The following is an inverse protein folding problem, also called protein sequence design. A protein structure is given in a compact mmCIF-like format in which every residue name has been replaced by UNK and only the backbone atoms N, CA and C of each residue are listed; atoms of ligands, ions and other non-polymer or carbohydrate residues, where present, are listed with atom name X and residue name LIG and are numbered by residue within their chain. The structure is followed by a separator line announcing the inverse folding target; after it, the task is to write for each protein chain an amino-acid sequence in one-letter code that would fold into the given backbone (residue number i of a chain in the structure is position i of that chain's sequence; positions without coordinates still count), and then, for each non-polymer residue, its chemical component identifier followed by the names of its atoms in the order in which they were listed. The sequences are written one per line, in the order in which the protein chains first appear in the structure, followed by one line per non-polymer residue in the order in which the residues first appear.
data_IF_443971464269
#
_entry.id   IF_443971464269
#
_cell.length_a   1.000
_cell.length_b   1.000
_cell.length_c   1.000
_cell.angle_alpha   90.00
_cell.angle_beta   90.00
_cell.angle_gamma   90.00
#
_symmetry.space_group_name_H-M   'P 1'
#
loop_
_entity.id
_entity.type
_entity.pdbx_description
1 polymer ?
#
# COMPACT_ATOMS: atom_id res chain seq x y z
N UNK A 1 5.91 3.77 22.72
CA UNK A 1 5.84 5.05 21.25
C UNK A 1 7.12 4.85 20.54
N UNK A 2 7.35 5.34 18.96
CA UNK A 2 7.99 5.09 18.08
C UNK A 2 9.25 6.31 18.57
N UNK A 3 10.17 6.14 17.94
CA UNK A 3 11.17 7.03 17.53
C UNK A 3 10.70 8.85 17.37
N UNK A 4 11.21 9.88 17.89
CA UNK A 4 10.79 10.72 17.39
C UNK A 4 12.41 11.40 16.38
N UNK A 5 11.87 12.50 15.57
CA UNK A 5 12.85 13.07 15.26
C UNK A 5 14.12 13.49 15.60
N UNK A 6 13.76 14.21 16.78
CA UNK A 6 15.40 14.54 17.60
C UNK A 6 16.24 13.57 18.25
N UNK A 7 15.47 11.97 18.49
CA UNK A 7 15.96 11.17 19.09
C UNK A 7 17.13 10.40 17.94
N UNK A 8 16.26 10.23 16.64
CA UNK A 8 16.90 10.00 15.81
C UNK A 8 17.93 11.06 15.25
N UNK A 9 18.34 12.12 15.29
CA UNK A 9 19.20 12.73 14.95
C UNK A 9 20.20 12.98 15.91
N UNK A 10 19.92 12.90 16.90
CA UNK A 10 20.63 12.50 17.93
C UNK A 10 21.88 11.20 17.95
N UNK A 11 20.72 9.84 17.29
CA UNK A 11 21.44 9.01 17.29
C UNK A 11 22.28 9.24 16.15
N UNK A 12 22.06 9.63 15.08
CA UNK A 12 22.80 10.14 13.98
C UNK A 12 24.33 10.27 14.42
N UNK A 13 24.26 11.06 15.14
CA UNK A 13 25.45 12.35 15.59
C UNK A 13 26.08 11.12 16.92
N UNK A 14 25.36 10.60 17.50
CA UNK A 14 26.44 9.46 18.29
C UNK A 14 26.92 8.51 17.43
N UNK A 15 26.30 8.00 16.46
CA UNK A 15 26.94 6.97 15.62
C UNK A 15 28.31 7.38 14.70
N UNK A 16 28.38 9.32 14.45
CA UNK A 16 29.42 9.76 13.93
C UNK A 16 29.16 9.41 12.60
N UNK A 17 27.80 10.03 11.95
CA UNK A 17 27.09 9.74 10.53
C UNK A 17 27.12 11.71 10.38
N UNK A 18 27.80 11.94 9.21
CA UNK A 18 27.48 13.51 8.88
C UNK A 18 26.18 13.95 8.17
N UNK A 19 25.48 14.06 8.48
CA UNK A 19 24.60 14.94 7.32
C UNK A 19 24.17 16.33 8.13
N UNK A 20 23.29 17.08 6.84
CA UNK A 20 23.49 18.20 6.69
C UNK A 20 21.52 18.08 7.21
N UNK A 21 20.94 18.97 7.92
CA UNK A 21 19.68 19.19 7.80
C UNK A 21 18.95 20.61 7.20
N UNK A 22 17.88 20.56 6.64
CA UNK A 22 17.26 21.47 6.29
C UNK A 22 15.46 21.36 6.51
N UNK A 23 15.09 22.32 7.63
CA UNK A 23 13.69 22.30 7.39
C UNK A 23 12.92 23.61 6.97
N UNK A 24 12.02 22.45 6.71
CA UNK A 24 10.71 23.43 5.71
C UNK A 24 9.28 23.05 6.15
N UNK A 25 8.29 23.63 5.88
CA UNK A 25 6.99 23.20 5.95
C UNK A 25 6.89 21.73 5.69
N UNK A 26 6.05 21.35 6.43
CA UNK A 26 5.37 19.72 5.87
C UNK A 26 5.06 19.73 4.36
N UNK A 27 5.49 18.54 4.08
CA UNK A 27 5.33 18.15 2.42
C UNK A 27 4.94 16.78 2.42
N UNK A 28 4.14 16.24 1.73
CA UNK A 28 3.82 15.03 1.42
C UNK A 28 3.84 14.33 -0.07
N UNK A 29 4.91 14.88 -0.69
CA UNK A 29 5.14 14.76 -2.38
C UNK A 29 6.29 15.06 -2.24
N UNK A 30 7.49 13.90 -3.04
CA UNK A 30 8.17 14.56 -3.62
C UNK A 30 8.43 15.99 -4.60
N UNK A 31 7.62 16.35 -5.48
CA UNK A 31 8.02 17.62 -6.05
C UNK A 31 7.47 18.62 -4.73
N UNK A 32 6.80 18.46 -3.77
CA UNK A 32 6.79 19.73 -2.57
C UNK A 32 8.01 19.57 -2.20
N UNK A 33 8.51 18.48 -1.99
CA UNK A 33 10.28 18.07 -0.50
C UNK A 33 11.15 19.12 -2.00
N UNK A 34 10.94 18.89 -3.29
CA UNK A 34 11.70 19.17 -4.03
C UNK A 34 12.01 21.02 -4.10
N UNK A 35 10.81 21.48 -4.01
CA UNK A 35 10.61 22.99 -3.93
C UNK A 35 12.09 23.79 -2.87
N UNK A 36 12.16 23.04 -1.67
CA UNK A 36 12.65 23.63 -0.53
C UNK A 36 14.22 22.40 -0.70
N UNK A 37 14.77 21.71 -1.21
CA UNK A 37 15.81 20.52 -0.99
C UNK A 37 16.38 20.96 -2.66
N UNK A 38 15.77 20.93 -3.69
CA UNK A 38 16.44 20.30 -5.13
C UNK A 38 17.08 21.33 -5.76
N UNK A 39 17.37 22.47 -5.12
CA UNK A 39 18.58 23.27 -5.40
C UNK A 39 20.08 23.16 -5.22
N UNK A 40 19.75 21.93 -4.12
CA UNK A 40 20.86 21.23 -3.28
C UNK A 40 21.96 20.33 -3.98
N UNK A 41 22.87 20.34 -4.02
CA UNK A 41 23.55 19.00 -4.51
C UNK A 41 23.16 17.83 -3.78
N UNK A 42 22.45 17.09 -4.33
CA UNK A 42 21.78 15.30 -3.89
C UNK A 42 20.75 15.05 -4.45
N UNK A 43 20.60 13.90 -4.74
CA UNK A 43 19.48 13.42 -4.70
C UNK A 43 18.04 12.79 -4.11
N UNK A 44 17.03 13.34 -4.35
CA UNK A 44 15.36 13.29 -3.98
C UNK A 44 15.19 11.53 -3.80
N UNK A 45 15.06 11.09 -2.53
CA UNK A 45 14.12 9.46 -2.72
C UNK A 45 12.91 9.90 -1.90
N UNK A 46 12.71 8.98 -2.65
CA UNK A 46 10.90 8.43 -2.48
C UNK A 46 10.88 7.13 -1.41
N UNK A 47 9.50 7.01 -0.64
CA UNK A 47 9.63 5.79 -0.18
C UNK A 47 8.22 5.22 -0.13
N UNK A 48 7.75 3.87 -0.54
CA UNK A 48 6.84 3.18 -0.33
C UNK A 48 6.72 1.87 0.76
N UNK A 49 5.52 2.05 1.73
CA UNK A 49 5.66 1.53 2.40
C UNK A 49 4.43 0.11 1.91
N UNK A 50 4.32 -1.05 1.86
CA UNK A 50 3.94 -2.32 1.28
C UNK A 50 3.19 -3.42 2.09
N UNK A 51 3.03 -4.38 1.71
CA UNK A 51 2.34 -5.64 2.34
C UNK A 51 2.14 -6.36 0.88
N UNK A 52 2.38 -7.94 0.90
CA UNK A 52 2.10 -8.99 0.87
C UNK A 52 0.53 -9.45 0.96
N UNK A 53 0.28 -10.76 0.26
CA UNK A 53 -1.07 -11.03 0.62
C UNK A 53 -1.14 -12.20 1.83
N UNK A 54 -0.10 -12.37 2.77
CA UNK A 54 0.51 -12.99 3.84
C UNK A 54 0.60 -12.04 4.84
N UNK A 55 0.31 -10.77 4.84
CA UNK A 55 0.51 -9.58 5.79
C UNK A 55 2.31 -9.29 6.40
N UNK A 56 3.25 -9.59 4.76
CA UNK A 56 4.48 -9.05 5.26
C UNK A 56 4.56 -8.08 4.94
N UNK A 57 5.61 -7.11 5.69
CA UNK A 57 5.58 -5.73 5.43
C UNK A 57 6.98 -5.44 4.74
N UNK A 58 7.07 -4.38 3.82
CA UNK A 58 8.36 -4.17 3.21
C UNK A 58 8.36 -2.52 3.70
N UNK A 59 9.46 -1.92 3.22
CA UNK A 59 9.65 -0.60 2.76
C UNK A 59 10.38 -0.78 1.49
N UNK A 60 10.34 -0.18 0.64
CA UNK A 60 10.60 0.15 -1.06
C UNK A 60 11.69 1.46 -0.90
N UNK A 61 12.82 2.02 -0.75
CA UNK A 61 13.38 3.45 -0.57
C UNK A 61 14.26 3.70 -2.47
N UNK A 62 13.52 4.53 -2.93
CA UNK A 62 14.17 4.68 -4.18
C UNK A 62 14.60 6.40 -4.27
N UNK A 63 15.16 6.08 -5.14
CA UNK A 63 15.81 7.69 -5.85
C UNK A 63 14.45 8.61 -6.81
N UNK A 64 14.17 9.29 -6.71
CA UNK A 64 12.97 10.32 -6.98
C UNK A 64 12.67 9.68 -8.40
N UNK A 65 13.45 9.44 -9.35
CA UNK A 65 13.37 8.90 -10.38
C UNK A 65 13.53 7.87 -11.42
N UNK A 66 13.80 6.93 -10.23
CA UNK A 66 13.77 5.42 -10.46
C UNK A 66 12.41 4.63 -10.71
N UNK A 67 12.17 4.07 -12.14
CA UNK A 67 11.35 3.81 -12.14
C UNK A 67 10.64 2.60 -11.12
N UNK A 68 9.79 2.06 -10.62
CA UNK A 68 9.84 0.75 -9.31
C UNK A 68 8.62 0.32 -10.36
N UNK A 69 8.52 -1.23 -10.71
CA UNK A 69 7.81 -1.54 -11.35
C UNK A 69 7.06 -2.54 -10.34
N UNK A 70 6.05 -2.81 -9.50
CA UNK A 70 5.59 -3.55 -8.56
C UNK A 70 5.03 -4.73 -8.54
N UNK A 71 4.59 -5.48 -10.17
CA UNK A 71 4.32 -6.33 -10.66
C UNK A 71 5.79 -7.13 -10.82
N UNK A 72 6.40 -6.43 -11.60
CA UNK A 72 7.78 -6.86 -11.94
C UNK A 72 8.83 -6.67 -9.97
N UNK A 73 8.95 -6.68 -9.29
CA UNK A 73 9.19 -6.25 -8.36
C UNK A 73 8.55 -7.74 -7.24
N UNK A 74 7.63 -7.95 -7.39
CA UNK A 74 6.72 -8.73 -6.80
C UNK A 74 6.47 -10.29 -7.23
N UNK A 75 7.05 -10.28 -8.42
CA UNK A 75 7.53 -11.57 -9.09
C UNK A 75 9.22 -12.23 -8.56
N UNK A 76 9.91 -10.83 -8.91
CA UNK A 76 11.48 -10.62 -8.29
C UNK A 76 11.74 -11.55 -7.19
N UNK A 77 10.34 -11.18 -5.97
CA UNK A 77 10.43 -11.70 -4.82
C UNK A 77 9.38 -13.09 -4.69
N UNK A 78 9.09 -13.63 -5.94
CA UNK A 78 8.62 -14.84 -5.61
C UNK A 78 7.19 -14.62 -4.91
N UNK A 79 6.23 -13.60 -5.01
CA UNK A 79 4.94 -13.52 -4.45
C UNK A 79 4.33 -13.54 -5.62
N UNK A 80 4.43 -13.90 -7.01
CA UNK A 80 3.96 -13.58 -8.06
C UNK A 80 3.29 -12.68 -8.68
N UNK A 81 2.77 -12.51 -9.74
CA UNK A 81 1.99 -11.38 -10.12
C UNK A 81 1.27 -10.59 -9.34
N UNK A 82 1.01 -9.16 -8.82
CA UNK A 82 0.72 -8.53 -8.20
C UNK A 82 0.80 -8.78 -6.85
N UNK A 83 1.74 -9.95 -6.11
CA UNK A 83 1.53 -10.38 -4.37
C UNK A 83 2.07 -9.30 -4.08
N UNK A 84 2.60 -7.99 -4.33
CA UNK A 84 2.85 -6.40 -3.67
C UNK A 84 1.10 -5.91 -3.71
N UNK A 85 1.03 -4.99 -2.94
CA UNK A 85 0.54 -3.58 -2.56
C UNK A 85 0.54 -2.56 -1.55
N UNK A 86 -0.11 -1.67 -1.75
CA UNK A 86 0.27 -0.57 -0.46
C UNK A 86 -0.31 -1.24 0.96
N UNK A 87 0.22 -0.91 1.71
CA UNK A 87 -0.22 -1.07 3.12
C UNK A 87 -1.03 -0.23 3.88
N UNK A 88 -2.09 -0.49 4.51
CA UNK A 88 -3.15 0.26 4.59
C UNK A 88 -2.30 1.88 6.04
N UNK A 89 -2.80 2.33 6.11
CA UNK A 89 -2.44 3.74 6.69
C UNK A 89 -2.42 3.28 8.13
N UNK A 90 -3.47 2.01 8.91
CA UNK A 90 -3.30 1.78 9.94
C UNK A 90 -1.71 1.42 10.59
N UNK A 91 -1.44 0.28 9.30
CA UNK A 91 0.14 0.22 9.65
C UNK A 91 1.29 0.83 9.51
N UNK A 92 0.78 2.12 9.41
CA UNK A 92 1.95 2.86 9.47
C UNK A 92 2.20 3.21 10.66
N UNK A 93 1.10 3.50 11.73
CA UNK A 93 1.08 3.55 13.24
C UNK A 93 1.34 2.51 13.78
N UNK A 94 1.17 1.37 13.42
CA UNK A 94 1.54 -0.06 13.97
C UNK A 94 2.42 -0.19 13.60
N UNK A 95 3.40 -0.49 12.46
CA UNK A 95 4.39 -0.99 12.36
C UNK A 95 5.68 -0.37 12.30
N UNK A 96 5.40 0.80 11.53
CA UNK A 96 6.36 2.14 11.29
C UNK A 96 6.51 2.70 12.25
N UNK A 97 5.63 3.04 13.76
CA UNK A 97 5.49 4.10 14.11
C UNK A 97 5.75 5.82 13.72
N UNK A 98 5.14 5.81 12.41
CA UNK A 98 5.53 7.23 12.25
C UNK A 98 4.10 7.41 11.35
N UNK A 99 4.07 9.02 11.13
CA UNK A 99 2.64 9.43 10.39
C UNK A 99 2.95 9.44 9.36
N UNK A 100 1.35 9.50 8.32
CA UNK A 100 1.40 9.55 7.60
C UNK A 100 2.51 10.50 6.30
N UNK A 101 2.94 9.92 5.35
CA UNK A 101 4.32 11.23 4.84
C UNK A 101 5.24 10.99 5.27
N UNK A 102 5.76 10.17 6.70
CA UNK A 102 6.72 10.47 7.20
C UNK A 102 7.50 8.59 6.65
N UNK A 103 7.01 7.88 5.60
CA UNK A 103 8.24 6.52 5.24
C UNK A 103 8.97 6.61 5.33
N UNK A 104 10.81 6.05 5.53
CA UNK A 104 11.97 6.15 5.63
C UNK A 104 12.53 5.15 5.61
N UNK A 105 13.26 5.01 5.36
CA UNK A 105 14.51 3.66 6.07
C UNK A 105 14.89 3.90 7.49
N UNK A 106 14.76 5.02 8.05
CA UNK A 106 14.88 5.40 9.55
C UNK A 106 13.77 5.08 9.99
N UNK A 107 12.49 4.69 10.04
CA UNK A 107 11.55 3.79 10.66
C UNK A 107 11.89 2.69 10.86
N UNK A 108 12.86 1.91 10.27
CA UNK A 108 13.16 0.84 11.08
C UNK A 108 14.01 0.49 12.20
N UNK A 109 14.33 1.74 12.87
CA UNK A 109 15.01 1.64 14.02
C UNK A 109 13.74 1.24 15.33
N UNK A 110 12.64 2.14 14.94
CA UNK A 110 10.93 1.01 15.49
C UNK A 110 10.91 -0.23 15.45
N UNK A 111 11.17 -0.69 17.07
CA UNK A 111 11.19 -2.34 17.62
C UNK A 111 9.86 -3.18 16.59
N UNK A 112 8.68 -2.69 16.24
CA UNK A 112 7.28 -2.52 15.68
C UNK A 112 7.74 -3.21 14.26
N UNK A 113 9.01 -2.80 13.76
CA UNK A 113 9.20 -2.48 12.68
C UNK A 113 10.33 -3.73 12.24
N UNK A 114 11.00 -4.93 13.52
CA UNK A 114 11.67 -5.63 13.06
C UNK A 114 11.63 -6.25 12.06
N UNK A 115 10.34 -6.97 11.61
CA UNK A 115 10.20 -8.01 10.70
C UNK A 115 9.94 -7.34 8.79
N UNK A 116 9.52 -6.34 9.46
CA UNK A 116 10.23 -5.36 7.37
C UNK A 116 11.14 -5.34 6.93
N UNK A 117 11.05 -5.71 5.85
CA UNK A 117 12.22 -5.84 4.37
C UNK A 117 12.57 -4.51 4.27
N UNK A 118 13.60 -4.22 4.10
CA UNK A 118 13.80 -2.71 3.48
C UNK A 118 14.55 -3.57 2.34
N UNK A 119 14.18 -2.86 1.27
CA UNK A 119 14.74 -2.39 0.10
C UNK A 119 15.19 -1.40 -0.65
N UNK A 120 16.36 -1.40 -0.99
CA UNK A 120 17.46 0.05 -1.29
C UNK A 120 17.52 0.09 -2.32
N UNK A 121 17.52 1.36 -3.48
CA UNK A 121 17.81 1.25 -4.73
C UNK A 121 18.82 1.54 -4.72
N UNK A 122 19.58 0.69 -5.51
CA UNK A 122 21.10 0.13 -5.99
C UNK A 122 21.78 1.90 -6.41
N UNK A 123 20.85 2.83 -7.20
CA UNK A 123 21.04 4.18 -7.84
C UNK A 123 21.66 5.30 -6.22
N UNK A 124 21.03 4.50 -5.25
CA UNK A 124 21.45 5.63 -4.13
C UNK A 124 23.15 5.72 -3.89
N UNK A 125 23.90 4.47 -4.40
CA UNK A 125 25.15 4.31 -4.33
C UNK A 125 26.19 4.98 -5.09
N UNK A 126 25.35 5.74 -6.22
CA UNK A 126 26.23 6.48 -7.17
C UNK A 126 25.76 7.98 -6.52
N UNK A 127 25.12 8.26 -5.63
CA UNK A 127 25.01 9.78 -5.62
C UNK A 127 25.80 10.05 -4.29
N UNK A 128 26.06 11.46 -4.41
CA UNK A 128 27.24 11.77 -3.16
C UNK A 128 26.35 11.91 -2.02
N UNK A 129 25.41 12.65 -2.30
CA UNK A 129 24.05 12.49 -1.15
C UNK A 129 22.81 12.23 -1.81
N UNK A 130 21.65 11.70 -0.44
CA UNK A 130 20.86 11.53 -0.96
C UNK A 130 19.43 11.82 0.22
N UNK A 131 18.67 12.74 -0.14
CA UNK A 131 17.93 13.09 0.70
C UNK A 131 16.54 12.70 1.18
N UNK A 132 16.55 12.83 2.86
CA UNK A 132 15.55 11.80 3.14
C UNK A 132 14.99 12.32 4.54
N UNK A 133 13.59 11.84 4.74
CA UNK A 133 13.29 12.65 6.04
C UNK A 133 13.57 11.73 7.59
N UNK A 134 13.59 12.20 8.13
CA UNK A 134 14.38 11.81 9.31
C UNK A 134 12.77 11.32 10.18
N UNK A 135 12.27 10.75 9.78
CA UNK A 135 10.70 10.84 10.80
C UNK A 135 9.84 11.75 10.85
N UNK A 136 10.14 12.58 9.83
CA UNK A 136 9.01 13.93 10.10
C UNK A 136 9.20 14.23 8.65
N UNK A 137 8.28 14.93 8.47
CA UNK A 137 8.06 15.23 6.89
C UNK A 137 8.18 16.75 7.26
N UNK A 138 8.34 17.80 7.68
CA UNK A 138 8.91 18.96 8.25
C UNK A 138 10.22 19.11 7.95
N UNK A 139 10.89 17.83 7.86
CA UNK A 139 12.86 18.18 7.77
C UNK A 139 13.08 17.58 6.63
N UNK A 140 13.96 17.59 5.64
CA UNK A 140 15.07 16.83 5.09
C UNK A 140 16.20 16.73 5.94
N UNK A 141 17.30 15.49 5.45
CA UNK A 141 18.59 15.56 5.98
C UNK A 141 19.29 14.99 4.79
N UNK A 142 20.51 15.45 4.50
CA UNK A 142 21.52 15.03 3.25
C UNK A 142 22.34 14.51 3.90
N UNK A 143 22.29 12.76 3.45
CA UNK A 143 23.21 11.83 3.81
C UNK A 143 24.05 11.66 2.55
N UNK A 144 25.24 10.49 3.16
CA UNK A 144 25.42 9.64 1.42
C UNK A 144 25.06 7.93 2.16
N UNK A 145 25.16 7.08 1.17
CA UNK A 145 24.70 5.95 1.05
C UNK A 145 25.59 5.23 2.95
N UNK A 146 26.80 5.04 2.65
CA UNK A 146 27.25 4.72 3.75
C UNK A 146 27.35 5.31 5.20
N UNK A 147 26.59 6.60 5.17
CA UNK A 147 25.83 6.68 6.20
C UNK A 147 24.12 6.25 6.97
N UNK A 148 23.85 5.88 5.70
CA UNK A 148 22.98 4.75 5.45
C UNK A 148 22.79 3.56 5.87
N UNK A 149 24.26 2.80 5.57
CA UNK A 149 24.50 1.72 5.98
C UNK A 149 25.13 1.77 7.28
N UNK A 150 25.71 2.54 7.79
CA UNK A 150 26.26 2.92 9.02
C UNK A 150 25.23 2.54 10.27
N UNK A 151 23.85 3.23 10.00
CA UNK A 151 22.70 3.48 10.50
C UNK A 151 21.97 2.23 10.19
N UNK A 152 21.84 1.49 9.24
CA UNK A 152 20.87 0.80 9.50
C UNK A 152 21.50 -0.68 9.78
N UNK A 153 23.25 -0.65 10.06
CA UNK A 153 24.03 -1.86 10.71
C UNK A 153 23.87 -1.50 12.10
N UNK A 154 23.81 -0.55 12.62
CA UNK A 154 23.67 -0.26 13.88
C UNK A 154 22.54 -0.57 14.65
N UNK A 155 21.28 -0.66 13.91
CA UNK A 155 19.55 -1.49 14.37
C UNK A 155 20.09 -2.85 13.97
N UNK A 156 21.00 -3.45 13.37
CA UNK A 156 21.13 -4.79 13.13
C UNK A 156 20.57 -5.21 11.90
N UNK A 157 20.08 -4.31 10.77
CA UNK A 157 19.62 -4.07 9.61
C UNK A 157 21.08 -4.41 8.66
N UNK A 158 21.28 -5.46 8.10
CA UNK A 158 22.02 -5.69 6.83
C UNK A 158 21.33 -4.53 5.83
N UNK A 159 22.21 -3.82 5.22
CA UNK A 159 21.60 -2.65 3.89
C UNK A 159 21.78 -3.81 2.44
N UNK A 160 20.36 -3.70 1.90
CA UNK A 160 20.16 -4.46 0.96
C UNK A 160 19.73 -3.72 -0.41
N UNK A 161 20.86 -3.44 -1.24
CA UNK A 161 20.66 -3.06 -2.33
C UNK A 161 20.36 -3.58 -3.41
N UNK A 162 19.05 -3.10 -4.33
CA UNK A 162 18.57 -3.90 -5.77
C UNK A 162 18.59 -2.85 -6.69
N UNK A 163 18.82 -3.37 -8.19
CA UNK A 163 18.13 -2.93 -9.37
C UNK A 163 16.71 -2.63 -8.97
N UNK A 164 15.84 -1.97 -8.98
CA UNK A 164 14.74 -1.97 -9.29
C UNK A 164 14.01 -1.46 -10.43
N UNK A 165 15.07 -0.92 -11.52
CA UNK A 165 14.62 -1.32 -12.77
C UNK A 165 14.48 -1.93 -13.31
N UNK A 166 15.57 -2.91 -13.07
CA UNK A 166 15.72 -4.44 -13.59
C UNK A 166 14.59 -5.09 -14.25
N UNK A 167 14.46 -5.52 -14.95
CA UNK A 167 13.33 -6.96 -15.30
C UNK A 167 14.13 -7.90 -15.71
N UNK A 168 14.20 -8.56 -14.83
CA UNK A 168 14.96 -9.99 -15.45
C UNK A 168 13.70 -11.23 -15.59
N UNK A 169 13.85 -12.27 -16.51
CA UNK A 169 12.58 -13.44 -16.59
C UNK A 169 12.69 -13.79 -15.43
N UNK A 170 11.72 -14.12 -14.59
CA UNK A 170 11.14 -15.28 -14.01
C UNK A 170 10.11 -16.45 -14.00
N UNK A 171 10.74 -17.02 -13.56
CA UNK A 171 9.46 -18.78 -13.96
C UNK A 171 10.43 -20.13 -13.19
N UNK A 172 9.89 -21.45 -14.24
CA UNK A 172 10.83 -22.28 -13.59
C UNK A 172 12.24 -22.44 -13.24
N UNK A 173 12.87 -21.74 -14.56
CA UNK A 173 13.83 -22.70 -14.76
C UNK A 173 14.66 -21.38 -14.64
N UNK A 174 14.33 -20.02 -13.81
CA UNK A 174 14.95 -18.68 -13.15
C UNK A 174 14.24 -18.51 -12.22
N UNK A 175 14.47 -18.82 -10.92
CA UNK A 175 13.85 -18.73 -9.71
C UNK A 175 14.10 -17.47 -9.41
N UNK A 176 13.11 -16.28 -8.31
CA UNK A 176 12.74 -15.24 -8.47
C UNK A 176 14.54 -14.87 -7.72
N UNK A 177 14.94 -13.67 -8.43
CA UNK A 177 16.46 -13.27 -7.39
C UNK A 177 16.36 -13.05 -6.09
N UNK A 178 15.14 -12.26 -5.56
CA UNK A 178 15.41 -11.45 -4.74
C UNK A 178 13.89 -12.40 -3.36
N UNK A 179 14.12 -13.61 -3.54
CA UNK A 179 12.98 -14.41 -2.73
C UNK A 179 13.98 -14.39 -1.33
N UNK A 180 15.01 -14.43 -1.26
CA UNK A 180 15.32 -14.48 0.70
C UNK A 180 14.96 -13.05 0.91
N UNK A 181 14.75 -12.01 0.35
CA UNK A 181 14.20 -10.70 1.06
C UNK A 181 13.22 -10.87 1.35
N UNK A 182 12.39 -12.04 1.61
CA UNK A 182 10.49 -11.85 2.09
C UNK A 182 11.16 -12.11 3.42
N UNK A 183 10.51 -11.32 4.04
CA UNK A 183 10.15 -11.73 5.72
C UNK A 183 9.79 -13.58 6.30
N UNK A 184 10.26 -13.75 6.55
CA UNK A 184 9.86 -15.42 6.98
C UNK A 184 8.51 -14.74 8.41
N UNK A 185 8.62 -14.05 9.06
CA UNK A 185 7.63 -13.92 9.67
C UNK A 185 6.25 -12.72 9.21
N UNK A 186 4.95 -13.37 9.28
CA UNK A 186 3.64 -12.17 9.38
C UNK A 186 3.66 -11.24 10.76
N UNK A 187 3.54 -10.04 10.87
CA UNK A 187 2.74 -8.93 11.64
C UNK A 187 1.66 -9.10 11.78
N UNK A 188 1.28 -9.60 12.90
CA UNK A 188 -0.45 -9.80 13.26
C UNK A 188 -0.51 -8.35 13.66
N UNK A 189 -1.57 -7.41 12.96
CA UNK A 189 -1.87 -6.05 13.45
C UNK A 189 -3.17 -6.34 14.47
N UNK A 190 -3.30 -6.00 15.46
CA UNK A 190 -4.44 -6.17 16.57
C UNK A 190 -5.51 -5.73 15.98
N UNK A 191 -6.63 -6.50 15.60
CA UNK A 191 -7.97 -6.19 15.34
C UNK A 191 -8.84 -5.06 15.89
N UNK A 192 -9.21 -4.17 15.53
CA UNK A 192 -10.37 -3.62 15.81
C UNK A 192 -11.45 -3.56 16.80
N UNK A 193 -11.25 -3.25 17.89
CA UNK A 193 -12.31 -4.25 18.71
C UNK A 193 -13.41 -3.60 19.06
N UNK A 194 -14.31 -4.20 17.54
CA UNK A 194 -15.81 -4.63 17.85
C UNK A 194 -16.17 -4.87 18.72
N UNK A 195 -17.25 -3.75 19.40
CA UNK A 195 -18.36 -3.73 20.24
C UNK A 195 -18.91 -5.06 20.88
N UNK A 196 -18.72 -5.67 22.30
CA UNK A 196 -19.51 -6.53 23.18
C UNK A 196 -20.43 -6.44 22.95
N UNK A 197 -21.33 -7.86 23.64
CA UNK A 197 -21.28 -8.56 23.95
C UNK A 197 -22.49 -9.82 23.65
N UNK A 198 -22.84 -10.94 23.87
CA UNK A 198 -22.30 -11.88 24.92
C UNK A 198 -22.25 -13.45 25.19
N UNK A 199 -21.62 -14.14 25.51
CA UNK A 199 -21.22 -15.55 25.79
C UNK A 199 -22.57 -16.24 25.66
N UNK A 200 -22.50 -17.60 25.00
CA UNK A 200 -23.10 -18.87 25.87
C UNK A 200 -21.48 -19.99 25.18
N UNK A 201 -22.19 -20.73 27.15
CA UNK A 201 -21.62 -21.68 27.30
C UNK A 201 -22.62 -22.93 27.08
N UNK A 202 -21.63 -24.09 25.92
CA UNK A 202 -22.06 -25.70 26.15
C UNK A 202 -21.74 -26.16 25.46
N UNK A 203 -20.23 -27.00 26.39
CA UNK A 203 -20.06 -28.61 26.26
C UNK A 203 -19.11 -29.85 25.13
N UNK A 204 -18.63 -30.12 25.50
CA UNK A 204 -17.25 -30.96 25.20
C UNK A 204 -18.56 -32.68 24.98
N UNK A 205 -18.13 -32.96 23.68
CA UNK A 205 -17.64 -34.11 23.76
C UNK A 205 -17.34 -34.61 22.38
N UNK A 206 -16.64 -35.82 22.71
CA UNK A 206 -15.36 -36.35 22.15
C UNK A 206 -15.59 -37.06 20.46
N UNK A 207 -14.51 -37.37 19.51
CA UNK A 207 -14.51 -38.06 18.52
C UNK A 207 -15.02 -39.48 18.62
N UNK A 208 -14.77 -40.73 17.62
CA UNK A 208 -14.14 -40.50 16.49
C UNK A 208 -14.73 -41.07 15.26
N UNK A 209 -14.16 -41.64 14.05
CA UNK A 209 -14.05 -42.77 13.21
C UNK A 209 -15.09 -42.66 12.14
N UNK A 210 -13.86 -42.42 11.02
CA UNK A 210 -13.14 -43.20 10.03
C UNK A 210 -14.16 -43.42 8.84
N UNK A 211 -14.20 -43.29 7.35
CA UNK A 211 -13.67 -44.04 6.33
C UNK A 211 -13.55 -43.77 5.04
N UNK A 212 -12.53 -43.93 4.45
CA UNK A 212 -12.24 -44.16 2.87
C UNK A 212 -13.08 -44.61 2.12
N UNK A 213 -13.19 -43.84 1.02
CA UNK A 213 -13.53 -44.71 -0.35
C UNK A 213 -13.08 -44.20 -1.63
N UNK A 214 -11.92 -44.86 -2.21
CA UNK A 214 -11.59 -44.07 -3.51
C UNK A 214 -13.30 -44.64 -4.59
N UNK A 215 -13.09 -43.67 -5.66
CA UNK A 215 -13.38 -44.04 -7.34
C UNK A 215 -13.12 -43.08 -8.37
N UNK A 216 -12.62 -44.07 -9.21
CA UNK A 216 -11.94 -43.34 -10.49
C UNK A 216 -12.77 -43.52 -11.77
N UNK A 217 -12.09 -42.76 -12.54
CA UNK A 217 -12.40 -41.95 -14.34
C UNK A 217 -14.14 -42.23 -14.52
N UNK A 218 -13.91 -40.80 -15.33
CA UNK A 218 -14.38 -41.53 -17.05
C UNK A 218 -14.47 -40.01 -18.05
N UNK A 219 -13.64 -40.19 -18.63
CA UNK A 219 -13.93 -38.99 -19.99
C UNK A 219 -15.11 -39.58 -20.79
N UNK A 220 -16.23 -38.63 -21.00
CA UNK A 220 -16.57 -38.55 -22.80
C UNK A 220 -17.11 -37.41 -23.50
N UNK A 221 -17.27 -37.22 -24.63
CA UNK A 221 -17.43 -35.95 -25.56
C UNK A 221 -18.17 -35.56 -25.56
N UNK A 222 -18.44 -34.13 -26.29
CA UNK A 222 -19.48 -33.28 -26.89
C UNK A 222 -20.37 -33.91 -27.28
N UNK A 223 -22.08 -33.22 -27.89
CA UNK A 223 -22.29 -32.54 -28.62
C UNK A 223 -22.67 -31.11 -28.67
N UNK A 224 -22.35 -30.45 -29.79
CA UNK A 224 -22.81 -29.27 -30.02
C UNK A 224 -24.55 -28.65 -30.46
N UNK A 225 -24.86 -28.11 -29.73
CA UNK A 225 -26.12 -27.14 -30.69
C UNK A 225 -26.09 -25.84 -30.67
N UNK A 226 -26.21 -25.10 -31.56
CA UNK A 226 -25.92 -23.54 -31.76
C UNK A 226 -27.66 -23.19 -31.24
N UNK A 227 -27.51 -22.25 -30.41
CA UNK A 227 -29.05 -20.69 -29.89
C UNK A 227 -28.51 -19.70 -29.70
N UNK A 228 -28.07 -18.87 -30.47
CA UNK A 228 -27.89 -17.58 -30.64
C UNK A 228 -29.18 -16.86 -29.52
N UNK A 229 -28.79 -16.44 -28.23
CA UNK A 229 -29.49 -15.69 -27.34
C UNK A 229 -28.44 -14.30 -27.17
N UNK A 230 -29.06 -13.09 -27.67
CA UNK A 230 -28.57 -11.70 -27.43
C UNK A 230 -28.86 -12.41 -25.68
N UNK A 231 -27.86 -11.29 -24.86
CA UNK A 231 -28.59 -10.60 -23.77
C UNK A 231 -27.76 -9.56 -23.31
N UNK A 232 -27.68 -8.01 -23.03
CA UNK A 232 -27.06 -7.49 -22.77
C UNK A 232 -25.91 -7.33 -21.84
N UNK A 233 -25.13 -6.70 -21.89
CA UNK A 233 -23.99 -6.11 -21.48
C UNK A 233 -24.12 -4.98 -20.45
N UNK A 234 -24.29 -5.46 -18.57
CA UNK A 234 -24.40 -4.78 -17.97
C UNK A 234 -23.17 -5.02 -16.80
N UNK A 235 -21.68 -4.84 -17.30
CA UNK A 235 -20.58 -4.83 -16.87
C UNK A 235 -19.88 -3.38 -16.86
N UNK A 236 -20.87 -2.59 -15.77
CA UNK A 236 -19.91 -1.41 -15.74
C UNK A 236 -18.73 -1.43 -15.35
N UNK A 237 -17.94 -1.26 -16.11
CA UNK A 237 -16.00 -0.92 -16.14
C UNK A 237 -16.20 0.47 -15.16
N UNK A 238 -15.18 0.22 -14.21
CA UNK A 238 -14.99 1.24 -13.61
C UNK A 238 -13.91 1.91 -14.17
N UNK A 239 -14.52 2.95 -15.20
CA UNK A 239 -13.27 3.82 -15.56
C UNK A 239 -12.70 4.16 -14.95
N UNK A 240 -11.54 4.40 -14.73
CA UNK A 240 -10.58 5.33 -13.61
C UNK A 240 -10.94 6.69 -13.89
N UNK A 241 -11.50 8.06 -13.13
CA UNK A 241 -12.09 8.57 -13.37
C UNK A 241 -11.27 9.92 -12.49
N UNK A 242 -9.85 9.45 -12.55
CA UNK A 242 -8.86 9.92 -11.22
C UNK A 242 -8.10 11.26 -11.99
N UNK A 243 -8.05 11.03 -13.26
CA UNK A 243 -7.36 12.45 -13.67
C UNK A 243 -7.92 14.01 -14.14
N UNK A 244 -9.07 13.95 -13.81
CA UNK A 244 -10.09 14.82 -13.50
C UNK A 244 -10.97 15.25 -13.03
N UNK A 245 -10.20 16.64 -12.37
CA UNK A 245 -11.67 17.00 -10.87
C UNK A 245 -12.92 17.23 -11.46
N UNK A 246 -12.89 17.87 -12.44
CA UNK A 246 -14.37 17.60 -12.93
C UNK A 246 -15.36 16.37 -12.80
N UNK A 247 -14.62 15.78 -13.72
CA UNK A 247 -15.52 14.41 -13.87
C UNK A 247 -15.79 13.89 -12.25
N UNK A 248 -14.57 14.06 -11.24
CA UNK A 248 -15.27 13.29 -10.00
C UNK A 248 -16.10 14.21 -9.32
N UNK A 249 -16.17 15.64 -9.48
CA UNK A 249 -17.33 16.69 -8.85
C UNK A 249 -18.44 16.01 -9.59
N UNK A 250 -18.86 15.77 -10.50
CA UNK A 250 -20.03 14.67 -11.69
C UNK A 250 -20.04 13.41 -10.80
N UNK A 251 -19.42 12.53 -10.75
CA UNK A 251 -19.53 10.89 -10.62
C UNK A 251 -19.87 11.04 -8.99
N UNK A 252 -19.26 12.37 -8.43
CA UNK A 252 -19.84 12.41 -6.75
C UNK A 252 -21.48 12.91 -6.39
N UNK A 253 -22.24 13.77 -7.04
CA UNK A 253 -23.49 14.18 -7.60
C UNK A 253 -24.16 13.46 -8.22
N UNK A 254 -23.96 12.18 -8.84
CA UNK A 254 -24.82 11.26 -9.49
C UNK A 254 -24.56 10.10 -8.04
N UNK A 255 -23.63 10.18 -7.88
CA UNK A 255 -23.97 8.85 -6.73
C UNK A 255 -24.85 9.56 -5.55
N UNK A 256 -24.31 10.67 -5.02
CA UNK A 256 -25.43 11.07 -3.68
C UNK A 256 -26.63 10.98 -4.66
N UNK A 257 -27.05 11.53 -5.63
CA UNK A 257 -28.94 11.87 -6.16
C UNK A 257 -29.19 10.71 -6.59
N UNK A 258 -28.64 9.45 -6.65
CA UNK A 258 -29.23 8.03 -6.31
C UNK A 258 -29.09 7.74 -5.06
N UNK A 259 -28.20 7.89 -4.34
CA UNK A 259 -28.61 7.29 -3.17
C UNK A 259 -29.64 8.14 -2.11
N UNK A 260 -30.33 9.17 -2.86
CA UNK A 260 -30.86 10.25 -2.35
C UNK A 260 -32.60 9.56 -2.79
N UNK A 261 -32.55 9.09 -4.01
CA UNK A 261 -33.60 9.04 -4.85
C UNK A 261 -33.72 7.01 -4.06
N UNK A 262 -33.06 6.50 -3.84
CA UNK A 262 -32.88 4.95 -3.51
C UNK A 262 -33.64 5.14 -2.10
N UNK A 263 -33.37 6.05 -1.01
CA UNK A 263 -34.30 6.38 0.28
C UNK A 263 -36.00 7.26 0.37
N UNK A 264 -35.52 7.30 -0.80
CA UNK A 264 -37.13 7.91 -1.27
C UNK A 264 -38.44 6.90 -1.92
N UNK A 265 -38.40 5.90 -1.22
CA UNK A 265 -39.63 5.29 -1.37
C UNK A 265 -40.94 5.57 -1.36
N UNK A 266 -41.97 4.66 -1.76
CA UNK A 266 -43.48 5.31 -0.87
C UNK A 266 -43.46 4.53 0.44
N UNK A 267 -42.70 3.10 0.48
CA UNK A 267 -42.36 2.41 2.30
C UNK A 267 -41.62 3.25 3.00
N UNK A 268 -40.89 3.70 2.88
CA UNK A 268 -40.00 4.67 3.38
C UNK A 268 -40.77 5.94 3.79
N UNK A 269 -41.24 6.17 3.35
CA UNK A 269 -42.24 7.75 3.42
C UNK A 269 -43.09 7.25 4.06
N UNK A 270 -44.11 6.27 4.37
CA UNK A 270 -44.86 6.10 4.85
C UNK A 270 -44.23 5.80 6.14
N UNK A 271 -43.21 4.99 6.40
CA UNK A 271 -42.84 4.03 7.51
C UNK A 271 -42.20 5.30 8.17
N UNK A 272 -41.22 6.10 8.00
CA UNK A 272 -40.56 7.67 8.57
C UNK A 272 -41.23 8.85 8.97
N UNK A 273 -41.89 9.06 7.43
CA UNK A 273 -43.00 10.37 7.67
C UNK A 273 -42.38 12.22 7.67
N UNK A 274 -42.25 12.34 8.78
CA UNK A 274 -41.19 13.51 9.27
C UNK A 274 -39.86 13.33 9.67
N UNK A 275 -39.58 11.92 10.22
CA UNK A 275 -38.13 11.57 10.55
C UNK A 275 -37.29 11.39 9.03
N UNK A 276 -37.84 11.33 7.97
CA UNK A 276 -37.52 11.00 6.34
C UNK A 276 -36.30 11.24 6.18
N UNK A 277 -36.34 12.75 6.50
CA UNK A 277 -34.81 13.58 6.12
C UNK A 277 -33.41 13.27 7.00
N UNK A 278 -33.99 12.68 8.65
CA UNK A 278 -33.31 12.42 8.64
C UNK A 278 -32.64 11.06 8.69
N UNK A 279 -33.38 9.75 8.36
CA UNK A 279 -32.97 8.78 7.89
C UNK A 279 -32.32 8.88 6.71
N UNK A 280 -32.61 9.89 5.83
CA UNK A 280 -31.49 9.95 4.15
C UNK A 280 -30.20 10.59 4.63
N UNK A 281 -30.24 11.43 5.55
CA UNK A 281 -29.20 12.03 6.22
C UNK A 281 -28.23 10.96 6.86
N UNK A 282 -28.45 10.50 7.41
CA UNK A 282 -28.14 9.24 8.21
C UNK A 282 -27.46 8.10 7.38
N UNK A 283 -27.92 7.61 6.34
CA UNK A 283 -27.69 7.09 5.12
C UNK A 283 -26.52 7.20 4.17
N UNK A 284 -27.05 8.70 4.09
CA UNK A 284 -25.99 9.47 3.13
C UNK A 284 -24.65 9.98 3.65
N UNK A 285 -24.51 9.93 4.84
CA UNK A 285 -23.53 10.08 6.32
C UNK A 285 -22.94 9.30 6.22
N UNK A 286 -23.38 7.94 6.36
CA UNK A 286 -22.77 6.68 6.77
C UNK A 286 -22.86 5.88 5.44
N UNK A 287 -23.16 5.94 3.76
CA UNK A 287 -22.44 5.15 2.60
C UNK A 287 -21.68 5.87 2.34
N UNK A 288 -21.46 7.29 2.06
CA UNK A 288 -21.00 8.21 1.44
C UNK A 288 -19.70 8.63 2.25
N UNK A 289 -19.61 8.88 3.75
CA UNK A 289 -18.24 9.08 3.63
C UNK A 289 -17.34 8.16 4.08
N UNK A 290 -17.87 6.68 3.71
CA UNK A 290 -16.74 5.44 3.93
C UNK A 290 -16.43 5.21 2.37
N UNK A 291 -16.98 6.00 1.15
CA UNK A 291 -16.35 5.95 -0.30
C UNK A 291 -15.59 6.90 -0.36
N UNK A 292 -16.27 8.31 0.28
CA UNK A 292 -15.14 9.56 0.62
C UNK A 292 -13.42 9.23 1.05
N UNK A 293 -13.48 8.67 2.13
CA UNK A 293 -12.74 8.19 2.88
C UNK A 293 -11.68 7.09 2.31
N UNK A 294 -12.49 5.81 1.63
CA UNK A 294 -11.77 5.20 0.14
C UNK A 294 -10.68 6.10 -1.08
N UNK A 295 -11.87 6.91 -1.42
CA UNK A 295 -11.06 8.15 -2.54
C UNK A 295 -10.28 8.84 -1.57
N UNK A 296 -10.21 9.22 -0.34
CA UNK A 296 -9.45 10.38 -0.42
C UNK A 296 -7.87 9.34 0.05
N UNK A 297 -8.19 8.40 0.70
CA UNK A 297 -7.25 7.55 0.60
C UNK A 297 -6.25 7.12 -0.33
N UNK A 298 -6.94 6.79 -1.33
CA UNK A 298 -7.22 6.52 -3.12
C UNK A 298 -6.15 7.62 -3.44
N UNK A 299 -6.24 8.84 -3.88
CA UNK A 299 -5.78 10.31 -4.07
C UNK A 299 -4.99 10.38 -3.48
N UNK A 300 -4.53 10.37 -1.76
CA UNK A 300 -3.55 10.21 -0.82
C UNK A 300 -2.73 9.16 -1.91
N UNK A 301 -2.81 7.79 -1.78
CA UNK A 301 -1.49 6.60 -2.44
C UNK A 301 -1.44 7.49 -3.54
N UNK A 302 -2.26 8.14 -4.58
CA UNK A 302 -1.36 8.23 -5.85
C UNK A 302 -0.50 8.93 -5.91
N UNK A 303 -0.84 10.50 -5.01
CA UNK A 303 0.03 11.38 -4.83
C UNK A 303 1.28 10.52 -4.09
N UNK A 304 1.25 9.70 -3.10
CA UNK A 304 2.69 9.29 -2.62
C UNK A 304 3.64 8.16 -3.50
N UNK A 305 2.73 7.79 -4.44
CA UNK A 305 3.51 6.68 -5.27
C UNK A 305 3.82 7.04 -6.80
N UNK A 306 3.63 8.66 -6.96
CA UNK A 306 4.07 9.49 -8.01
C UNK A 306 5.85 8.57 -8.43
N UNK A 307 5.97 8.09 -9.65
CA UNK A 307 6.75 7.61 -10.09
C UNK A 307 6.97 6.27 -9.93
N UNK A 308 6.08 5.59 -8.82
CA UNK A 308 6.33 3.91 -9.05
C UNK A 308 4.65 3.47 -9.69
N UNK A 309 5.28 2.31 -10.69
CA UNK A 309 4.11 2.27 -11.91
C UNK A 309 3.89 0.95 -11.77
N UNK A 310 2.34 1.24 -11.50
CA UNK A 310 1.32 0.10 -11.36
C UNK A 310 1.09 -0.11 -12.33
N UNK A 311 1.70 -0.27 -13.94
CA UNK A 311 1.28 0.24 -15.46
C UNK A 311 0.05 -0.73 -15.69
N UNK A 312 -0.69 -0.28 -16.11
CA UNK A 312 -1.84 -0.94 -16.68
C UNK A 312 -2.04 -0.45 -18.47
N UNK A 313 -0.88 -1.01 -19.02
CA UNK A 313 -0.21 -1.10 -20.63
C UNK A 313 -1.13 -2.26 -21.15
N UNK A 314 -2.52 -1.59 -21.28
CA UNK A 314 -3.10 -2.67 -22.81
C UNK A 314 -2.11 -2.57 -23.75
N UNK A 315 -1.32 -3.40 -23.95
CA UNK A 315 -0.82 -3.95 -25.34
C UNK A 315 -1.53 -3.33 -26.49
N UNK A 316 -1.71 -2.28 -27.50
CA UNK A 316 -2.67 -2.11 -28.22
C UNK A 316 -1.64 -3.07 -29.33
N UNK A 317 -2.43 -4.14 -29.61
CA UNK A 317 -1.57 -5.05 -30.56
C UNK A 317 -2.05 -4.22 -32.06
N UNK A 318 -0.40 -3.95 -32.65
CA UNK A 318 -0.35 -3.83 -34.03
C UNK A 318 -0.31 -5.27 -34.38
N UNK A 319 -1.64 -5.02 -35.31
CA UNK A 319 -1.52 -5.89 -36.81
C UNK A 319 -0.87 -5.23 -38.09
#
# INVERSE_FOLDING_TARGET
MGYTKDQLLARLQELQIDFTKHEHPVVLTVEAQAKHVGHLNGALSKNLFLKDKKHRFYVVSALAKTNVDLKVLSQRLGLGKGGLRMAPEEALAEVLQVPLGCVTPFALVNESARCVSLLLDQGFKTQECCFFHPLSNDTTIALNARGLDKFLSSIGKQPIYVDLEANPPVGKDQPPDLASLVPSDAIALPAQPDKTAPQQVSDMNHAPVNNKSTGVSAKAVKPSTDVRKEKLSNGISSSNSFADPEKFVEDFIEKTSSLVISEITEENVKQYGDKLGEVISNTIRKKLATELKSTATMFKNTAYSEGFSACTLRQAKLQ
#
